data_IF_481144629187
#
_entry.id   IF_481144629187
#
_cell.length_a   1.000
_cell.length_b   1.000
_cell.length_c   1.000
_cell.angle_alpha   90.00
_cell.angle_beta   90.00
_cell.angle_gamma   90.00
#
_symmetry.space_group_name_H-M   'P 1'
#
loop_
_entity.id
_entity.type
_entity.pdbx_description
1 polymer ?
#
# COMPACT_ATOMS: atom_id res chain seq x y z
N UNK A 1 13.77 -11.61 -0.96
CA UNK A 1 13.08 -10.77 -2.04
C UNK A 1 12.23 -9.81 -1.82
N UNK A 2 12.56 -8.35 -2.17
CA UNK A 2 11.41 -7.14 -1.86
C UNK A 2 10.45 -7.46 -2.71
N UNK A 3 9.05 -7.97 -2.40
CA UNK A 3 8.03 -8.12 -3.03
C UNK A 3 7.51 -6.77 -3.32
N UNK A 4 7.64 -5.59 -3.34
CA UNK A 4 7.57 -4.27 -3.70
C UNK A 4 8.34 -3.16 -3.82
N UNK A 5 8.61 -2.68 -4.43
CA UNK A 5 9.27 -1.33 -4.71
C UNK A 5 8.74 -0.50 -5.52
N UNK A 6 9.34 0.95 -5.33
CA UNK A 6 8.58 1.95 -5.19
C UNK A 6 9.59 2.46 -6.16
N UNK A 7 9.52 3.34 -7.31
CA UNK A 7 10.44 4.37 -8.17
C UNK A 7 11.35 5.43 -7.11
N UNK A 8 12.24 6.33 -7.48
CA UNK A 8 12.76 7.53 -6.69
C UNK A 8 11.23 8.60 -6.84
N UNK A 9 11.05 8.90 -7.83
CA UNK A 9 9.70 9.87 -8.30
C UNK A 9 8.41 9.67 -7.09
N UNK A 10 7.93 7.92 -7.50
CA UNK A 10 6.92 8.03 -6.23
C UNK A 10 7.36 8.21 -4.72
N UNK A 11 8.29 7.63 -4.28
CA UNK A 11 8.81 7.55 -3.10
C UNK A 11 8.62 9.10 -2.41
N UNK A 12 9.28 9.81 -3.59
CA UNK A 12 9.36 10.86 -3.06
C UNK A 12 7.94 11.77 -2.96
N UNK A 13 6.41 11.79 -3.80
CA UNK A 13 5.22 11.99 -3.95
C UNK A 13 4.75 11.27 -2.93
N UNK A 14 4.78 9.66 -2.39
CA UNK A 14 4.22 9.28 -0.78
C UNK A 14 4.69 9.93 0.35
N UNK A 15 6.31 10.59 0.56
CA UNK A 15 6.97 10.94 1.78
C UNK A 15 6.26 12.59 1.60
N UNK A 16 5.70 13.68 0.22
CA UNK A 16 5.04 14.51 0.56
C UNK A 16 3.48 14.14 0.90
N UNK A 17 2.73 13.26 0.52
CA UNK A 17 1.76 12.42 0.91
C UNK A 17 1.30 12.54 2.43
N UNK A 18 2.43 11.93 2.53
CA UNK A 18 2.76 11.56 4.72
C UNK A 18 2.95 12.62 5.42
N UNK A 19 3.47 13.66 4.67
CA UNK A 19 3.91 15.08 5.47
C UNK A 19 2.37 15.71 5.42
N UNK A 20 1.18 15.70 4.22
CA UNK A 20 0.56 16.41 4.64
C UNK A 20 -1.01 15.39 5.01
N UNK A 21 -0.78 14.30 5.38
CA UNK A 21 -1.92 13.87 5.23
C UNK A 21 -1.72 12.30 6.94
N UNK A 22 -0.54 12.84 7.17
CA UNK A 22 0.10 11.55 8.37
C UNK A 22 0.45 10.57 8.39
N UNK A 23 0.28 9.32 8.58
CA UNK A 23 0.71 7.73 8.36
C UNK A 23 -0.18 7.24 6.88
N UNK A 24 0.47 6.65 6.34
CA UNK A 24 -0.75 6.07 4.72
C UNK A 24 -0.40 4.52 4.92
N UNK A 25 -1.50 3.91 4.29
CA UNK A 25 -1.10 2.65 3.80
C UNK A 25 -0.94 2.41 2.03
N UNK A 26 -0.84 1.16 1.65
CA UNK A 26 -1.32 0.87 0.70
C UNK A 26 -2.15 -0.15 0.20
N UNK A 27 -2.80 -0.32 -0.13
CA UNK A 27 -4.04 -1.79 -0.49
C UNK A 27 -3.77 -2.30 -1.96
N UNK A 28 -3.90 -3.83 -1.76
CA UNK A 28 -3.96 -3.81 -3.44
C UNK A 28 -5.64 -4.21 -3.25
N UNK A 29 -6.07 -3.52 -4.65
CA UNK A 29 -7.35 -3.47 -4.90
C UNK A 29 -7.47 -4.89 -5.77
N UNK A 30 -8.45 -5.69 -4.91
CA UNK A 30 -9.40 -6.23 -5.77
C UNK A 30 -10.61 -6.13 -6.51
N UNK A 31 -10.48 -6.21 -7.92
CA UNK A 31 -11.43 -5.58 -8.89
C UNK A 31 -11.72 -6.26 -10.18
N UNK A 32 -12.56 -6.83 -11.07
CA UNK A 32 -12.98 -7.44 -12.26
C UNK A 32 -12.43 -6.28 -13.12
N UNK A 33 -12.59 -4.90 -13.08
CA UNK A 33 -13.19 -3.73 -14.19
C UNK A 33 -11.51 -2.93 -14.73
N UNK A 34 -10.84 -2.74 -13.13
CA UNK A 34 -9.49 -1.42 -13.41
C UNK A 34 -8.42 -2.03 -12.97
N UNK A 35 -7.93 -3.12 -12.89
CA UNK A 35 -6.62 -3.81 -13.06
C UNK A 35 -6.62 -3.93 -11.18
N UNK A 36 -5.26 -4.23 -11.24
CA UNK A 36 -4.95 -4.59 -9.49
C UNK A 36 -3.95 -3.18 -9.08
N UNK A 37 -4.25 -2.35 -9.43
CA UNK A 37 -3.35 -1.18 -8.83
C UNK A 37 -3.53 -1.13 -7.24
N UNK A 38 -2.53 -0.47 -6.85
CA UNK A 38 -2.86 -0.02 -5.52
C UNK A 38 -3.54 0.83 -5.06
N UNK A 39 -4.11 1.13 -4.06
CA UNK A 39 -4.82 2.56 -3.24
C UNK A 39 -3.99 2.40 -1.97
N UNK A 40 -3.94 4.20 -2.20
CA UNK A 40 -2.93 4.47 -0.96
C UNK A 40 -4.13 5.26 -0.30
N UNK A 41 -4.07 4.99 0.85
CA UNK A 41 -4.88 5.88 2.16
C UNK A 41 -4.27 6.25 3.41
N UNK A 42 -5.18 7.19 3.91
CA UNK A 42 -4.91 6.87 4.92
C UNK A 42 -4.78 5.85 6.09
N UNK A 43 -3.77 5.61 7.27
CA UNK A 43 -3.82 4.55 7.96
C UNK A 43 -5.04 4.05 8.75
N UNK A 44 -5.94 5.50 9.56
CA UNK A 44 -6.80 5.47 9.89
C UNK A 44 -7.95 4.92 9.47
N UNK A 45 -7.65 5.35 7.94
CA UNK A 45 -9.31 5.38 7.07
C UNK A 45 -9.33 3.70 6.49
N UNK A 46 -8.60 3.14 7.09
CA UNK A 46 -8.59 1.76 6.61
C UNK A 46 -8.59 0.66 7.99
N UNK A 47 -9.43 -0.26 7.84
CA UNK A 47 -9.53 -1.69 8.65
C UNK A 47 -8.86 -2.83 8.15
N UNK A 48 -8.01 -3.36 8.75
CA UNK A 48 -7.08 -4.22 8.36
C UNK A 48 -7.82 -5.32 8.47
N UNK A 49 -8.29 -6.38 7.77
CA UNK A 49 -9.18 -7.56 8.06
C UNK A 49 -8.14 -8.93 8.62
N UNK A 50 -8.20 -9.71 8.90
CA UNK A 50 -7.48 -10.63 9.94
C UNK A 50 -6.55 -11.46 8.03
N UNK A 51 -7.41 -11.13 6.90
CA UNK A 51 -6.74 -12.47 5.86
C UNK A 51 -5.89 -11.22 4.94
N UNK A 52 -6.07 -9.61 5.33
CA UNK A 52 -4.49 -8.86 4.89
C UNK A 52 -3.43 -9.07 5.45
N UNK A 53 -2.75 -9.38 4.95
CA UNK A 53 -0.83 -9.12 4.95
C UNK A 53 -0.13 -8.43 4.49
N UNK A 54 0.86 -7.83 5.16
CA UNK A 54 1.46 -7.28 4.81
C UNK A 54 2.60 -7.64 3.79
N UNK A 55 2.77 -7.04 2.99
CA UNK A 55 3.70 -7.96 1.86
C UNK A 55 5.34 -7.52 1.87
N UNK A 56 5.16 -6.07 2.13
CA UNK A 56 6.36 -4.97 2.21
C UNK A 56 6.03 -3.56 2.72
N UNK A 57 6.70 -3.04 2.60
CA UNK A 57 6.68 -1.04 2.57
C UNK A 57 7.62 -0.51 1.59
N UNK A 58 6.39 0.69 0.69
CA UNK A 58 6.41 1.53 -0.53
C UNK A 58 7.59 1.99 -0.27
N UNK A 59 7.84 2.57 1.07
CA UNK A 59 8.95 3.49 1.84
C UNK A 59 8.60 3.46 3.26
N UNK A 60 10.00 3.66 3.82
CA UNK A 60 9.71 3.27 5.26
C UNK A 60 9.11 3.77 5.76
N UNK A 61 8.33 2.92 6.75
CA UNK A 61 7.00 3.25 7.28
C UNK A 61 5.77 3.59 6.78
N UNK A 62 5.50 3.33 5.43
CA UNK A 62 4.30 3.01 4.52
C UNK A 62 4.35 1.75 4.41
N UNK A 63 3.35 1.01 5.04
CA UNK A 63 3.27 -0.38 4.66
C UNK A 63 2.57 -0.74 3.53
N UNK A 64 2.35 -1.80 2.80
CA UNK A 64 1.31 -2.16 1.69
C UNK A 64 0.75 -3.48 1.65
N UNK A 65 -0.50 -3.57 1.76
CA UNK A 65 -1.37 -4.83 2.27
C UNK A 65 -1.95 -5.87 0.94
N UNK A 66 -1.82 -6.86 1.25
CA UNK A 66 -2.66 -7.64 0.08
C UNK A 66 -3.67 -9.05 0.89
N UNK A 67 -4.65 -8.91 0.25
CA UNK A 67 -5.44 -10.67 0.67
C UNK A 67 -4.46 -11.19 0.43
N UNK A 68 -4.89 -12.55 1.52
CA UNK A 68 -3.91 -13.59 1.71
C UNK A 68 -4.32 -14.32 0.00
N UNK A 69 -5.26 -14.41 -0.56
CA UNK A 69 -5.93 -15.21 -1.82
C UNK A 69 -5.03 -14.46 -2.97
N UNK A 70 -4.12 -13.48 -2.63
CA UNK A 70 -3.50 -12.98 -3.65
C UNK A 70 -1.95 -12.55 -3.53
N UNK A 71 -1.67 -13.50 -2.55
CA UNK A 71 -0.19 -13.32 -2.12
C UNK A 71 0.27 -14.14 -3.06
N UNK A 72 1.84 -13.89 -3.65
CA UNK A 72 2.36 -15.02 -4.57
C UNK A 72 3.10 -15.98 -4.02
#
# INVERSE_FOLDING_TARGET
MQKVMATKEAAEMIRRLQASHGDLIFVHSEGCCDGTSPICMKKEDFYLRSQDEQVGEVVKGVPYYMHRANLP
#
